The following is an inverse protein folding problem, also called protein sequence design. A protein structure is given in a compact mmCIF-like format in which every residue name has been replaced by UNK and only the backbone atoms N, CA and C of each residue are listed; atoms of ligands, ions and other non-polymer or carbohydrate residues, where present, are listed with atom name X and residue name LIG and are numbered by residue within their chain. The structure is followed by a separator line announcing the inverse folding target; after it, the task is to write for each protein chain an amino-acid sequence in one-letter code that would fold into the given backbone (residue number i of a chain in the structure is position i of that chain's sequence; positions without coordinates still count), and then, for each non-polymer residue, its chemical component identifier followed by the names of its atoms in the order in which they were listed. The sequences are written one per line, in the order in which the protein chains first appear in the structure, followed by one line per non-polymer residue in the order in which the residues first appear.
data_IF_342477998927
#
_entry.id   IF_342477998927
#
_cell.length_a   1.000
_cell.length_b   1.000
_cell.length_c   1.000
_cell.angle_alpha   90.00
_cell.angle_beta   90.00
_cell.angle_gamma   90.00
#
_symmetry.space_group_name_H-M   'P 1'
#
loop_
_entity.id
_entity.type
_entity.pdbx_description
1 polymer ?
#
# COMPACT_ATOMS: atom_id res chain seq x y z
N UNK A 1 -5.48 21.14 -3.54
CA UNK A 1 -4.33 20.16 -3.12
C UNK A 1 -3.75 19.03 -3.69
N UNK A 2 -2.54 18.85 -4.06
CA UNK A 2 -1.30 18.36 -4.93
C UNK A 2 -1.67 16.84 -4.88
N UNK A 3 -2.05 15.93 -5.52
CA UNK A 3 -2.05 14.34 -5.54
C UNK A 3 -0.83 13.88 -6.22
N UNK A 4 -0.29 12.82 -5.64
CA UNK A 4 1.21 12.01 -5.95
C UNK A 4 0.61 10.73 -6.51
N UNK A 5 1.43 10.28 -7.81
CA UNK A 5 1.18 8.56 -8.19
C UNK A 5 2.57 8.43 -7.34
N UNK A 6 2.65 7.42 -6.86
CA UNK A 6 3.83 6.50 -6.74
C UNK A 6 3.02 4.42 -7.07
N UNK A 7 4.18 4.25 -8.02
CA UNK A 7 4.13 3.15 -7.96
C UNK A 7 5.31 2.17 -8.38
N UNK A 8 5.46 0.89 -7.85
CA UNK A 8 6.13 0.17 -7.65
C UNK A 8 5.80 -1.13 -7.56
N UNK A 9 7.08 -2.47 -7.64
CA UNK A 9 6.84 -4.01 -7.85
C UNK A 9 6.31 -4.31 -6.15
N UNK A 10 6.09 -5.37 -5.90
CA UNK A 10 6.33 -6.21 -4.69
C UNK A 10 6.53 -7.80 -5.13
N UNK A 11 7.32 -8.39 -5.14
CA UNK A 11 7.90 -9.66 -5.56
C UNK A 11 6.94 -10.49 -4.94
N UNK A 12 7.14 -10.03 -3.51
CA UNK A 12 6.75 -11.11 -2.27
C UNK A 12 5.02 -11.35 -2.03
N UNK A 13 4.22 -11.08 -2.96
CA UNK A 13 2.46 -10.86 -3.09
C UNK A 13 2.03 -12.06 -3.88
N UNK A 14 2.64 -13.26 -3.14
CA UNK A 14 2.02 -14.63 -4.28
C UNK A 14 1.06 -15.34 -3.66
N UNK A 15 -0.15 -14.52 -2.27
CA UNK A 15 -0.97 -15.13 -1.60
C UNK A 15 -1.70 -14.41 -1.44
N UNK A 16 -3.32 -14.65 -2.08
CA UNK A 16 -4.91 -13.79 -1.75
C UNK A 16 -4.62 -13.72 -0.47
N UNK A 17 -4.36 -14.00 0.30
CA UNK A 17 -4.66 -13.39 2.04
C UNK A 17 -3.35 -12.11 2.44
N UNK A 18 -2.43 -12.60 1.45
CA UNK A 18 -1.40 -11.21 1.47
C UNK A 18 -2.09 -10.31 0.99
N UNK A 19 -2.23 -10.33 -0.13
CA UNK A 19 -2.93 -9.26 -0.51
C UNK A 19 -4.13 -8.90 0.15
N UNK A 20 -5.06 -9.18 0.51
CA UNK A 20 -6.05 -8.86 1.28
C UNK A 20 -5.62 -7.96 2.55
N UNK A 21 -4.61 -8.50 3.18
CA UNK A 21 -4.06 -7.64 4.38
C UNK A 21 -3.52 -6.42 4.12
N UNK A 22 -2.78 -6.57 2.34
CA UNK A 22 -2.32 -5.25 1.86
C UNK A 22 -3.09 -4.25 1.65
N UNK A 23 -4.41 -4.48 0.96
CA UNK A 23 -5.47 -4.33 0.59
C UNK A 23 -6.36 -3.20 1.74
N UNK A 24 -6.35 -4.01 3.13
CA UNK A 24 -7.07 -3.39 4.17
C UNK A 24 -5.97 -2.17 4.63
N UNK A 25 -4.68 -2.67 4.33
CA UNK A 25 -3.91 -1.90 5.05
C UNK A 25 -3.68 -0.28 4.43
N UNK A 26 -3.78 -0.57 3.02
CA UNK A 26 -3.36 0.49 2.24
C UNK A 26 -4.91 1.31 2.69
N UNK A 27 -6.28 0.77 2.76
CA UNK A 27 -7.63 1.30 2.56
C UNK A 27 -7.84 1.78 3.71
N UNK A 28 -7.01 1.31 5.27
CA UNK A 28 -6.62 2.45 6.36
C UNK A 28 -5.65 3.46 6.73
N UNK A 29 -5.18 4.13 5.41
CA UNK A 29 -4.48 4.98 5.37
C UNK A 29 -4.93 6.20 4.83
N UNK A 30 -4.76 7.26 6.05
CA UNK A 30 -5.56 8.49 6.13
C UNK A 30 -4.32 9.28 4.70
N UNK A 31 -5.35 10.00 4.31
CA UNK A 31 -4.78 10.57 3.22
C UNK A 31 -4.19 9.61 1.77
N UNK A 32 -4.84 8.49 1.53
CA UNK A 32 -4.43 7.70 0.42
C UNK A 32 -6.09 8.30 -0.32
N UNK A 33 -6.10 8.42 -1.78
CA UNK A 33 -7.32 8.60 -2.55
C UNK A 33 -7.89 7.20 -3.15
N UNK A 34 -6.31 6.73 -3.54
CA UNK A 34 -6.76 5.44 -4.78
C UNK A 34 -5.26 4.67 -4.57
N UNK A 35 -5.75 3.60 -4.79
CA UNK A 35 -5.03 1.96 -4.52
C UNK A 35 -5.39 1.36 -6.05
N UNK A 36 -4.50 0.63 -6.41
CA UNK A 36 -4.47 -0.39 -7.64
C UNK A 36 -3.37 -1.05 -7.74
N UNK A 37 -3.61 -2.65 -7.75
CA UNK A 37 -3.00 -3.57 -7.34
C UNK A 37 -2.94 -4.80 -8.14
N UNK A 38 -2.13 -4.99 -8.75
CA UNK A 38 -1.95 -6.02 -10.00
C UNK A 38 -1.44 -7.41 -9.74
N UNK A 39 -1.88 -8.12 -9.18
CA UNK A 39 -0.83 -9.40 -8.83
C UNK A 39 -0.42 -9.80 -10.05
N UNK A 40 -0.85 -9.93 -11.13
CA UNK A 40 -0.16 -10.86 -12.19
C UNK A 40 0.92 -9.82 -13.18
N UNK A 41 1.05 -8.80 -12.56
CA UNK A 41 2.57 -8.00 -12.77
C UNK A 41 2.89 -7.45 -11.62
N UNK A 42 2.52 -8.20 -10.28
CA UNK A 42 3.20 -7.81 -9.21
C UNK A 42 3.76 -6.26 -9.07
N UNK A 43 2.40 -5.35 -9.49
CA UNK A 43 2.73 -4.00 -9.26
C UNK A 43 1.46 -2.91 -8.65
N UNK A 44 1.78 -2.04 -7.69
CA UNK A 44 1.82 -1.69 -6.90
C UNK A 44 1.50 -0.26 -7.14
N UNK A 45 0.11 0.64 -7.99
CA UNK A 45 -0.19 1.90 -7.80
C UNK A 45 -1.11 2.55 -6.71
N UNK A 46 -0.37 3.42 -6.12
CA UNK A 46 -0.76 4.30 -5.34
C UNK A 46 -0.98 6.16 -5.27
N UNK A 47 -2.09 6.27 -5.25
CA UNK A 47 -2.83 7.99 -5.28
C UNK A 47 -2.57 8.27 -4.10
N UNK A 48 -1.70 9.56 -3.23
CA UNK A 48 -1.54 9.90 -2.25
C UNK A 48 -1.73 11.56 -2.20
N UNK A 49 -2.27 12.11 -0.74
CA UNK A 49 -1.82 13.34 -0.38
C UNK A 49 -0.65 13.77 0.17
N UNK A 50 0.72 14.59 -0.33
CA UNK A 50 1.68 14.43 0.48
C UNK A 50 1.80 14.57 1.29
N UNK A 51 0.77 15.33 2.00
CA UNK A 51 0.69 16.06 3.62
C UNK A 51 0.56 14.91 4.73
N UNK A 52 -0.05 13.97 4.33
CA UNK A 52 -0.44 12.53 4.93
C UNK A 52 -0.14 11.43 5.04
N UNK A 53 1.20 11.41 3.97
CA UNK A 53 1.93 9.86 3.80
C UNK A 53 3.03 10.04 2.50
N UNK A 54 4.03 9.46 2.70
CA UNK A 54 5.18 9.36 2.09
C UNK A 54 5.51 8.02 1.17
N UNK A 55 6.04 8.17 -0.07
CA UNK A 55 6.25 6.70 -0.56
C UNK A 55 6.79 6.27 0.10
N UNK A 56 7.84 6.12 1.22
CA UNK A 56 8.66 5.26 1.87
C UNK A 56 7.44 4.56 3.08
N UNK A 57 6.46 5.10 3.26
CA UNK A 57 5.09 4.99 4.29
C UNK A 57 4.52 3.42 3.71
N UNK A 58 4.48 4.06 2.72
CA UNK A 58 3.70 3.23 1.46
C UNK A 58 3.84 1.91 1.27
N UNK A 59 5.36 1.71 1.29
CA UNK A 59 5.91 0.74 0.64
C UNK A 59 6.52 -0.11 1.87
N UNK A 60 6.56 0.65 3.20
CA UNK A 60 6.92 0.11 4.51
C UNK A 60 5.50 -1.06 5.06
N UNK A 61 4.15 -0.08 5.27
CA UNK A 61 3.55 -1.07 5.35
C UNK A 61 2.87 -1.94 4.11
N UNK A 62 3.14 -1.69 3.08
CA UNK A 62 2.87 -2.86 2.48
C UNK A 62 3.85 -3.99 3.10
N UNK A 63 5.13 -3.96 2.58
CA UNK A 63 6.03 -4.93 2.95
C UNK A 63 5.66 -5.65 4.31
N UNK A 64 5.64 -4.81 5.48
CA UNK A 64 5.49 -5.22 6.44
C UNK A 64 4.05 -5.57 6.84
N UNK A 65 2.73 -5.32 6.07
CA UNK A 65 1.41 -6.30 5.72
C UNK A 65 1.71 -8.12 5.15
N UNK A 66 2.56 -7.83 4.64
CA UNK A 66 3.08 -8.68 4.19
C UNK A 66 3.99 -9.86 4.99
N UNK A 67 4.78 -9.49 5.56
CA UNK A 67 5.59 -10.34 6.86
C UNK A 67 5.06 -10.33 7.55
N UNK A 68 4.32 -9.91 8.18
CA UNK A 68 3.53 -10.16 9.51
C UNK A 68 1.98 -10.74 9.43
N UNK A 69 1.93 -10.72 8.04
CA UNK A 69 0.26 -11.77 7.96
C UNK A 69 -0.66 -11.13 8.23
N UNK A 70 -0.48 -9.38 8.55
CA UNK A 70 -0.91 -8.51 9.52
C UNK A 70 -1.78 -6.98 8.90
N UNK A 71 -2.57 -6.70 9.13
CA UNK A 71 -3.27 -5.09 8.86
C UNK A 71 -2.66 -4.34 9.58
N UNK A 72 -2.01 -3.13 8.68
CA UNK A 72 -0.97 -2.30 9.52
C UNK A 72 -1.81 -1.04 9.78
N UNK A 73 -2.03 0.03 10.45
CA UNK A 73 -2.44 1.02 10.58
C UNK A 73 -1.64 1.89 10.82
N UNK A 74 -1.49 3.04 10.07
CA UNK A 74 -0.64 4.15 10.56
C UNK A 74 -1.17 5.32 11.19
N UNK A 75 -1.36 5.20 12.93
CA UNK A 75 -1.51 6.21 13.70
C UNK A 75 -0.62 7.24 13.56
N UNK A 76 -0.50 8.31 12.66
CA UNK A 76 -0.49 9.61 13.03
C UNK A 76 -1.66 10.88 13.31
#
# INVERSE_FOLDING_TARGET
MKSYVTKFKQNNMLCHKCLMNVVKSLSGLKGLEEFNVDLNSQSIKVVYRDKSISKDDIKYIVNESILTGKVIKLVH
#
